data_IF_852820893665
#
_entry.id   IF_852820893665
#
_cell.length_a   1.000
_cell.length_b   1.000
_cell.length_c   1.000
_cell.angle_alpha   90.00
_cell.angle_beta   90.00
_cell.angle_gamma   90.00
#
_symmetry.space_group_name_H-M   'P 1'
#
loop_
_entity.id
_entity.type
_entity.pdbx_description
1 polymer ?
#
# COMPACT_ATOMS: atom_id res chain seq x y z
N UNK A 1 -3.29 -21.15 -1.58
CA UNK A 1 -2.35 -20.13 -1.50
C UNK A 1 -2.11 -19.38 -0.49
N UNK A 2 -0.89 -19.40 -0.23
CA UNK A 2 -0.48 -18.74 0.91
C UNK A 2 -1.22 -17.06 0.95
N UNK A 3 -1.47 -16.93 1.92
CA UNK A 3 -1.90 -14.99 1.93
C UNK A 3 -0.34 -14.49 1.67
N UNK A 4 -0.91 -13.28 1.25
CA UNK A 4 0.28 -12.32 0.58
C UNK A 4 1.05 -11.65 1.52
N UNK A 5 2.18 -12.53 2.16
CA UNK A 5 2.55 -11.96 3.25
C UNK A 5 4.33 -11.59 2.98
N UNK A 6 4.76 -11.16 1.54
CA UNK A 6 5.35 -10.44 0.71
C UNK A 6 5.79 -8.95 1.72
N UNK A 7 4.61 -8.41 1.76
CA UNK A 7 5.49 -7.40 2.98
C UNK A 7 5.78 -7.72 3.93
N UNK A 8 5.48 -8.38 4.64
CA UNK A 8 6.46 -9.47 6.29
C UNK A 8 7.64 -9.78 5.55
N UNK A 9 7.81 -10.34 4.89
CA UNK A 9 8.88 -11.39 4.60
C UNK A 9 10.04 -10.07 4.25
N UNK A 10 9.41 -9.00 3.27
CA UNK A 10 10.48 -8.23 2.89
C UNK A 10 11.91 -7.87 3.95
N UNK A 11 11.65 -7.58 4.76
CA UNK A 11 12.74 -7.09 6.06
C UNK A 11 13.01 -8.34 6.97
N UNK A 12 12.12 -9.23 7.40
CA UNK A 12 12.80 -10.68 8.47
C UNK A 12 11.95 -11.50 7.36
N UNK A 13 12.85 -12.60 6.94
CA UNK A 13 11.93 -13.72 6.37
C UNK A 13 11.11 -14.51 7.45
N UNK A 14 10.17 -14.74 7.06
CA UNK A 14 9.10 -15.89 8.18
C UNK A 14 9.48 -16.97 8.38
N UNK A 15 9.74 -17.34 9.61
CA UNK A 15 10.10 -18.57 9.79
C UNK A 15 8.44 -19.63 9.50
N UNK A 16 8.83 -20.69 9.36
CA UNK A 16 7.54 -21.59 9.27
C UNK A 16 7.05 -21.56 10.82
N UNK A 17 7.19 -20.98 11.75
CA UNK A 17 6.42 -21.24 13.47
C UNK A 17 5.50 -19.40 13.02
N UNK A 18 6.84 -18.82 12.45
CA UNK A 18 5.63 -17.17 12.06
C UNK A 18 4.84 -17.13 11.29
N UNK A 19 4.96 -18.23 9.68
CA UNK A 19 3.76 -18.08 9.02
C UNK A 19 2.54 -19.02 9.77
N UNK A 20 2.93 -19.82 10.39
CA UNK A 20 1.33 -20.37 11.13
C UNK A 20 1.05 -19.47 12.25
N UNK A 21 1.07 -18.00 12.93
CA UNK A 21 0.87 -17.17 13.49
C UNK A 21 0.21 -16.42 12.59
N UNK A 22 0.93 -15.95 11.45
CA UNK A 22 0.45 -15.27 10.61
C UNK A 22 -0.95 -15.52 10.13
N UNK A 23 -1.18 -17.12 9.88
CA UNK A 23 -2.09 -17.78 9.17
C UNK A 23 -3.12 -17.63 10.19
N UNK A 24 -3.19 -17.62 11.63
CA UNK A 24 -3.78 -17.20 12.48
C UNK A 24 -4.92 -15.97 12.72
N UNK A 25 -4.02 -14.71 11.89
CA UNK A 25 -4.53 -13.90 11.77
C UNK A 25 -5.80 -14.02 10.56
N UNK A 26 -5.37 -14.78 9.90
CA UNK A 26 -6.03 -14.91 8.53
C UNK A 26 -7.50 -15.81 8.21
N UNK A 27 -7.33 -16.56 9.25
CA UNK A 27 -8.34 -17.10 10.15
C UNK A 27 -10.46 -16.49 10.52
N UNK A 28 -10.12 -15.09 10.47
CA UNK A 28 -11.71 -14.45 10.30
C UNK A 28 -11.88 -13.69 9.23
N UNK A 29 -11.93 -14.59 8.09
CA UNK A 29 -11.80 -13.28 6.68
C UNK A 29 -13.37 -13.10 6.51
N UNK A 30 -12.90 -11.59 6.22
CA UNK A 30 -14.63 -11.05 5.58
C UNK A 30 -14.46 -10.15 4.54
N UNK A 31 -15.48 -10.60 3.79
CA UNK A 31 -15.92 -10.41 2.17
C UNK A 31 -16.89 -8.89 2.58
N UNK A 32 -15.76 -7.71 1.46
CA UNK A 32 -16.54 -6.61 1.44
C UNK A 32 -16.96 -6.38 0.42
N UNK A 33 -18.22 -5.84 0.02
CA UNK A 33 -18.06 -5.55 -1.98
C UNK A 33 -17.66 -4.12 -1.98
N UNK A 34 -17.10 -3.64 -3.33
CA UNK A 34 -16.88 -2.59 -3.51
C UNK A 34 -17.99 -1.21 -3.48
N UNK A 35 -16.99 -0.12 -3.00
CA UNK A 35 -17.86 0.99 -2.02
C UNK A 35 -18.01 0.85 -0.71
N UNK A 36 -18.20 -0.14 0.00
CA UNK A 36 -18.16 -0.44 1.60
C UNK A 36 -17.14 0.24 2.16
N UNK A 37 -17.72 0.71 3.00
CA UNK A 37 -16.59 1.09 4.19
C UNK A 37 -16.62 -0.12 5.20
N UNK A 38 -15.23 0.26 5.30
CA UNK A 38 -14.90 -0.96 6.13
C UNK A 38 -14.38 -0.12 7.63
N UNK A 39 -14.18 1.02 7.89
CA UNK A 39 -13.97 1.68 8.97
C UNK A 39 -14.11 3.24 8.11
N UNK A 40 -14.38 3.78 9.01
CA UNK A 40 -14.79 5.33 9.09
C UNK A 40 -13.47 6.25 9.92
N UNK A 41 -13.78 7.45 9.36
CA UNK A 41 -12.86 8.69 10.37
C UNK A 41 -13.66 8.90 11.15
N UNK A 42 -13.15 8.70 12.39
CA UNK A 42 -13.45 9.17 13.51
C UNK A 42 -14.79 7.96 14.02
N UNK A 43 -14.51 6.63 14.14
CA UNK A 43 -14.76 5.56 14.40
C UNK A 43 -13.22 4.98 15.82
N UNK A 44 -14.44 4.34 16.37
CA UNK A 44 -13.09 3.62 17.32
C UNK A 44 -12.23 3.04 17.10
N UNK A 45 -11.24 2.96 17.55
CA UNK A 45 -9.67 1.98 16.99
C UNK A 45 -9.67 0.83 17.68
N UNK A 46 -10.90 -0.52 17.48
CA UNK A 46 -10.72 -1.42 18.07
C UNK A 46 -9.25 -2.78 17.36
N UNK A 47 -8.83 -2.55 15.77
CA UNK A 47 -8.04 -2.98 15.92
C UNK A 47 -7.13 -2.08 14.20
N UNK A 48 -7.07 -3.23 13.34
CA UNK A 48 -6.05 -3.14 12.39
C UNK A 48 -7.50 -4.47 11.33
N UNK A 49 -6.74 -4.26 9.66
CA UNK A 49 -7.39 -4.72 8.77
C UNK A 49 -6.00 -5.56 8.13
N UNK A 50 -5.47 -6.93 7.40
CA UNK A 50 -5.04 -7.41 6.58
C UNK A 50 -5.78 -7.92 5.39
N UNK A 51 -5.39 -6.89 4.36
CA UNK A 51 -5.70 -7.18 3.06
C UNK A 51 -5.35 -8.24 1.97
N UNK A 52 -6.36 -9.39 2.01
CA UNK A 52 -5.81 -10.64 1.67
C UNK A 52 -6.45 -10.63 -0.24
N UNK A 53 -7.38 -9.73 -0.41
CA UNK A 53 -7.38 -9.52 -2.14
C UNK A 53 -8.33 -8.12 -2.17
N UNK A 54 -8.12 -8.21 -3.49
CA UNK A 54 -8.95 -6.71 -3.94
C UNK A 54 -8.04 -5.27 -3.24
N UNK A 55 -9.02 -3.81 -3.56
CA UNK A 55 -7.82 -2.77 -3.58
C UNK A 55 -8.59 -2.12 -2.65
N UNK A 56 -8.30 -1.19 -1.52
CA UNK A 56 -8.89 -0.30 -0.36
C UNK A 56 -8.16 0.58 -0.73
N UNK A 57 -8.80 2.02 -0.37
CA UNK A 57 -8.78 3.36 -0.11
C UNK A 57 -8.84 3.85 1.03
N UNK A 58 -7.46 4.65 1.56
CA UNK A 58 -7.28 5.69 2.28
C UNK A 58 -7.87 6.85 2.38
N UNK A 59 -8.68 7.32 2.71
CA UNK A 59 -9.53 8.87 2.37
C UNK A 59 -9.41 9.78 4.16
N UNK A 60 -8.81 10.45 3.92
CA UNK A 60 -9.72 12.03 5.16
C UNK A 60 -10.35 13.06 3.88
N UNK A 61 -11.13 13.18 5.40
CA UNK A 61 -12.36 14.36 4.93
C UNK A 61 -11.97 15.69 5.21
N UNK A 62 -12.01 16.35 4.91
CA UNK A 62 -11.96 17.97 4.84
C UNK A 62 -13.07 18.52 5.68
N UNK A 63 -13.00 19.75 6.44
CA UNK A 63 -13.89 20.34 6.99
C UNK A 63 -15.20 21.11 6.08
N UNK A 64 -15.22 20.89 5.10
CA UNK A 64 -15.55 21.84 3.95
C UNK A 64 -16.32 20.29 3.41
N UNK A 65 -16.46 19.33 3.87
CA UNK A 65 -16.73 18.05 3.15
C UNK A 65 -16.41 17.37 1.85
N UNK A 66 -15.22 17.91 1.58
CA UNK A 66 -14.30 17.35 1.00
C UNK A 66 -13.55 16.14 1.22
N UNK A 67 -13.48 14.79 0.18
CA UNK A 67 -12.53 13.84 0.54
C UNK A 67 -10.97 13.79 -0.21
N UNK A 68 -10.15 13.46 0.39
CA UNK A 68 -9.26 13.34 -0.14
C UNK A 68 -8.76 11.61 -0.18
N UNK A 69 -8.25 11.54 -1.45
CA UNK A 69 -7.89 9.39 -0.92
C UNK A 69 -6.01 10.27 -1.24
N UNK A 70 -5.67 9.22 0.48
CA UNK A 70 -4.44 9.61 0.46
C UNK A 70 -3.30 8.45 -0.08
N UNK A 71 -4.05 7.07 -0.12
CA UNK A 71 -2.79 5.88 -0.33
C UNK A 71 -4.41 4.94 -0.83
N UNK A 72 -3.48 4.44 -2.05
CA UNK A 72 -4.25 2.90 -2.10
C UNK A 72 -3.28 2.00 -1.70
N UNK A 73 -4.19 0.92 -1.32
CA UNK A 73 -3.70 -0.53 -0.83
C UNK A 73 -3.92 -1.66 -1.73
N UNK A 74 -3.23 -3.02 -1.62
CA UNK A 74 -2.78 -3.99 -2.38
C UNK A 74 -2.93 -5.11 -1.43
N UNK A 75 -3.28 -6.40 -1.90
CA UNK A 75 -3.45 -7.36 -1.30
C UNK A 75 -1.61 -7.53 -0.45
N UNK A 76 -1.97 -7.61 0.92
CA UNK A 76 -0.49 -8.15 1.73
C UNK A 76 -0.40 -6.46 2.56
N UNK A 77 -1.11 -5.81 2.20
CA UNK A 77 -1.34 -4.23 3.18
C UNK A 77 -1.91 -4.92 4.58
N UNK A 78 -1.22 -4.07 5.53
CA UNK A 78 -1.99 -3.72 6.72
C UNK A 78 -2.61 -2.33 6.34
N UNK A 79 -4.04 -2.30 6.94
CA UNK A 79 -4.98 -1.56 6.57
C UNK A 79 -5.25 -0.54 7.89
N UNK A 80 -5.33 0.46 7.93
CA UNK A 80 -5.35 1.08 9.56
C UNK A 80 -4.00 1.65 10.37
N UNK A 81 -3.15 0.95 10.26
CA UNK A 81 -1.63 0.89 11.09
C UNK A 81 -2.03 2.31 11.74
N UNK A 82 -1.60 3.63 10.62
CA UNK A 82 -1.32 4.64 11.61
C UNK A 82 -2.00 5.05 12.50
N UNK A 83 -3.53 4.86 12.50
CA UNK A 83 -4.57 5.09 13.41
C UNK A 83 -4.61 4.61 14.87
N UNK A 84 -3.55 3.32 14.93
CA UNK A 84 -3.17 2.35 16.47
C UNK A 84 -2.29 3.65 17.32
N UNK A 85 -2.17 4.69 16.98
CA UNK A 85 -2.24 5.83 18.12
C UNK A 85 -2.72 6.92 18.10
N UNK A 86 -4.11 6.36 17.65
CA UNK A 86 -5.49 7.51 18.20
C UNK A 86 -6.02 6.78 18.73
N UNK A 87 -7.37 7.48 19.53
CA UNK A 87 -8.34 6.96 20.06
C UNK A 87 -9.67 6.55 18.80
N UNK A 88 -9.88 7.62 18.05
CA UNK A 88 -10.51 7.40 16.77
C UNK A 88 -9.97 7.24 15.43
N UNK A 89 -10.35 6.67 14.35
CA UNK A 89 -9.30 6.50 13.49
C UNK A 89 -9.52 7.92 12.56
N UNK A 90 -8.02 7.88 12.14
CA UNK A 90 -7.13 9.34 11.51
C UNK A 90 -7.83 9.41 9.73
N UNK A 91 -8.63 7.75 9.64
CA UNK A 91 -8.48 8.05 7.99
C UNK A 91 -10.00 7.02 7.85
N UNK A 92 -10.66 7.10 6.80
CA UNK A 92 -11.39 6.07 6.57
C UNK A 92 -10.81 5.17 5.41
N UNK A 93 -11.29 3.63 5.51
CA UNK A 93 -11.23 2.87 4.66
C UNK A 93 -12.36 2.30 4.05
N UNK A 94 -12.37 2.04 2.33
CA UNK A 94 -13.61 2.02 1.44
C UNK A 94 -12.56 0.65 0.96
N UNK A 95 -13.37 -0.17 0.41
CA UNK A 95 -12.89 -0.62 -0.87
C UNK A 95 -13.03 -0.49 -2.00
N UNK A 96 -12.47 -0.67 -2.59
CA UNK A 96 -12.32 0.21 -4.24
C UNK A 96 -12.53 -0.97 -5.40
N UNK A 97 -12.71 -2.19 -5.00
CA UNK A 97 -12.84 -3.35 -5.46
C UNK A 97 -13.90 -4.17 -4.38
N UNK A 98 -14.36 -5.33 -4.66
CA UNK A 98 -14.57 -6.39 -4.13
C UNK A 98 -13.38 -6.50 -3.42
N UNK A 99 -13.57 -6.91 -2.01
CA UNK A 99 -12.21 -7.45 -1.01
C UNK A 99 -12.40 -8.39 -0.16
N UNK A 100 -11.52 -8.84 -0.01
CA UNK A 100 -11.18 -9.66 1.07
C UNK A 100 -10.46 -9.32 2.34
N UNK A 101 -10.70 -9.48 3.73
CA UNK A 101 -9.99 -8.42 4.40
C UNK A 101 -9.96 -9.55 5.43
N UNK A 102 -8.79 -9.32 6.89
CA UNK A 102 -8.76 -10.15 7.99
C UNK A 102 -8.58 -9.32 9.41
N UNK A 103 -9.62 -9.23 10.30
CA UNK A 103 -9.78 -8.19 11.03
C UNK A 103 -8.80 -8.54 12.12
N UNK A 104 -7.85 -7.96 13.13
CA UNK A 104 -7.33 -8.46 13.77
C UNK A 104 -7.07 -7.00 14.85
N UNK A 105 -8.29 -8.03 15.98
CA UNK A 105 -7.94 -6.86 17.40
C UNK A 105 -6.92 -6.40 17.99
N UNK A 106 -6.68 -4.99 18.75
CA UNK A 106 -5.83 -4.65 19.39
C UNK A 106 -5.16 -5.74 19.81
N UNK A 107 -5.83 -6.64 21.37
CA UNK A 107 -5.16 -7.59 21.83
C UNK A 107 -4.24 -8.41 21.06
N UNK A 108 -4.85 -8.66 19.76
CA UNK A 108 -4.07 -9.54 19.20
C UNK A 108 -2.78 -9.29 18.17
N UNK A 109 -2.97 -7.47 18.18
CA UNK A 109 -1.64 -7.09 17.65
C UNK A 109 -0.76 -7.14 18.50
N UNK A 110 -1.02 -6.93 20.10
CA UNK A 110 -0.38 -6.42 21.79
C UNK A 110 0.16 -7.64 21.71
N UNK A 111 -0.19 -8.70 22.15
CA UNK A 111 0.11 -10.28 21.79
C UNK A 111 1.37 -10.75 20.62
N UNK A 112 0.79 -10.54 19.75
CA UNK A 112 1.81 -10.24 18.58
C UNK A 112 3.09 -10.11 18.91
N UNK A 113 3.16 -8.42 19.34
CA UNK A 113 4.17 -7.97 19.42
C UNK A 113 5.37 -8.03 20.42
N UNK A 114 4.46 -8.56 21.57
CA UNK A 114 5.24 -8.97 22.63
C UNK A 114 5.93 -10.51 22.48
N UNK A 115 5.25 -11.52 22.17
CA UNK A 115 5.32 -13.03 21.99
C UNK A 115 6.74 -13.12 20.70
N UNK A 116 6.32 -11.84 19.47
CA UNK A 116 7.12 -12.45 18.31
C UNK A 116 7.83 -11.38 17.95
N UNK A 117 8.95 -10.85 18.77
CA UNK A 117 9.99 -9.54 18.22
C UNK A 117 10.51 -9.81 16.84
N UNK A 118 10.61 -10.84 16.53
CA UNK A 118 11.25 -10.86 15.13
C UNK A 118 10.29 -10.21 14.20
N UNK A 119 8.91 -10.90 14.42
CA UNK A 119 7.49 -10.23 13.53
C UNK A 119 7.49 -8.75 13.51
N UNK A 120 7.26 -8.49 14.96
CA UNK A 120 7.58 -6.62 15.55
C UNK A 120 8.56 -5.80 14.96
N UNK A 121 9.40 -6.52 14.36
CA UNK A 121 10.89 -6.06 13.91
C UNK A 121 10.17 -5.74 12.19
N UNK A 122 9.70 -6.70 11.49
CA UNK A 122 9.59 -7.24 10.22
C UNK A 122 8.39 -5.82 10.37
N UNK A 123 7.21 -5.92 11.11
CA UNK A 123 5.71 -5.00 10.98
C UNK A 123 6.69 -3.80 11.52
N UNK A 124 7.74 -3.34 11.83
CA UNK A 124 7.82 -1.70 12.57
C UNK A 124 8.92 -1.45 11.08
N UNK A 125 9.73 -2.40 10.95
CA UNK A 125 10.42 -1.73 9.34
C UNK A 125 9.13 -1.70 8.26
N UNK A 126 8.36 -2.52 7.93
CA UNK A 126 7.05 -2.37 7.14
C UNK A 126 6.45 -1.20 6.89
N UNK A 127 6.74 -0.56 8.19
CA UNK A 127 5.73 0.82 8.65
C UNK A 127 6.99 1.60 8.59
N UNK A 128 7.83 1.80 8.28
CA UNK A 128 8.69 3.12 8.16
C UNK A 128 9.05 2.99 6.44
N UNK A 129 8.78 2.32 5.94
CA UNK A 129 8.89 2.03 4.12
C UNK A 129 7.53 2.93 4.05
N UNK A 130 6.26 2.25 4.48
CA UNK A 130 5.86 3.45 4.30
C UNK A 130 5.68 5.00 4.31
N UNK A 131 6.50 5.20 5.70
CA UNK A 131 6.42 6.22 5.90
C UNK A 131 7.37 7.37 4.51
N UNK A 132 8.77 6.53 4.14
CA UNK A 132 9.41 6.49 3.16
C UNK A 132 8.46 6.57 2.16
N UNK A 133 8.03 5.51 1.38
CA UNK A 133 7.00 6.31 0.44
C UNK A 133 5.61 7.78 0.67
N UNK A 134 5.67 7.52 2.27
CA UNK A 134 4.38 8.86 2.03
C UNK A 134 5.61 10.50 1.72
N UNK A 135 6.46 10.32 2.86
CA UNK A 135 7.87 11.85 1.91
C UNK A 135 7.71 11.84 0.42
N UNK A 136 8.31 10.20 -0.39
CA UNK A 136 8.56 10.50 -1.31
C UNK A 136 7.26 11.14 -2.23
N UNK A 137 5.62 10.78 -2.21
CA UNK A 137 4.56 11.12 -2.65
C UNK A 137 4.59 12.62 -2.32
N UNK A 138 4.67 13.52 -1.06
CA UNK A 138 4.45 14.68 -0.51
C UNK A 138 5.84 15.02 -1.79
N UNK A 139 6.73 14.70 -1.44
CA UNK A 139 7.97 15.75 -2.50
C UNK A 139 7.00 15.66 -4.02
N UNK A 140 6.23 14.79 -4.40
CA UNK A 140 5.74 14.48 -5.86
C UNK A 140 4.66 15.48 -5.64
N UNK A 141 3.96 15.83 -4.75
CA UNK A 141 3.21 16.64 -4.87
C UNK A 141 3.63 18.04 -5.32
N UNK A 142 4.40 18.22 -4.19
CA UNK A 142 5.08 19.49 -3.92
C UNK A 142 5.66 20.35 -4.97
N UNK A 143 6.63 19.58 -5.62
CA UNK A 143 7.82 19.58 -6.72
C UNK A 143 7.84 18.82 -7.92
N UNK A 144 7.31 18.50 -8.53
CA UNK A 144 6.72 18.15 -9.67
C UNK A 144 5.95 18.13 -10.36
N UNK A 145 5.65 17.90 -11.92
CA UNK A 145 4.93 18.47 -12.94
C UNK A 145 3.60 17.01 -12.70
N UNK A 146 2.65 17.62 -13.37
CA UNK A 146 1.69 16.56 -13.55
C UNK A 146 2.55 15.18 -13.96
N UNK A 147 2.82 14.83 -15.19
CA UNK A 147 3.57 13.87 -15.56
C UNK A 147 4.43 12.88 -14.81
N UNK A 148 5.69 13.67 -14.35
CA UNK A 148 6.28 12.99 -13.88
C UNK A 148 5.81 12.20 -12.55
N UNK A 149 5.02 12.92 -11.65
CA UNK A 149 4.13 12.51 -11.01
C UNK A 149 3.31 11.39 -11.10
N UNK A 150 2.67 11.87 -12.25
CA UNK A 150 1.58 10.25 -12.44
C UNK A 150 2.72 8.79 -12.93
N UNK A 151 3.70 9.39 -13.69
CA UNK A 151 4.80 7.63 -14.03
C UNK A 151 5.23 7.93 -12.71
N UNK A 152 5.79 8.47 -11.77
CA UNK A 152 6.36 7.43 -10.45
C UNK A 152 5.18 7.30 -10.11
N UNK A 153 4.10 7.36 -9.68
CA UNK A 153 2.94 6.83 -9.21
C UNK A 153 2.47 5.32 -9.57
N UNK A 154 2.73 5.35 -11.02
CA UNK A 154 2.71 3.99 -11.94
C UNK A 154 3.20 3.27 -11.92
N UNK A 155 4.76 3.30 -11.52
CA UNK A 155 6.13 2.89 -11.37
C UNK A 155 6.06 2.05 -9.76
N UNK A 156 5.41 3.03 -9.05
CA UNK A 156 5.35 2.83 -7.31
C UNK A 156 4.30 1.55 -7.24
N UNK A 157 3.15 1.96 -8.08
CA UNK A 157 2.23 1.00 -7.94
C UNK A 157 2.07 -0.23 -9.06
N UNK A 158 2.85 -0.18 -9.72
CA UNK A 158 3.30 -1.26 -10.66
C UNK A 158 4.86 -2.78 -9.99
N UNK A 159 5.53 -1.57 -8.86
CA UNK A 159 5.70 -2.65 -8.52
C UNK A 159 5.53 -3.19 -7.11
N UNK A 160 4.68 -2.63 -6.26
CA UNK A 160 3.83 -2.83 -5.20
C UNK A 160 2.89 -4.26 -5.67
N UNK A 161 2.41 -4.00 -7.42
CA UNK A 161 1.14 -4.94 -7.71
C UNK A 161 2.27 -6.27 -8.21
N UNK A 162 3.64 -6.05 -8.42
CA UNK A 162 4.57 -7.25 -8.71
C UNK A 162 4.86 -8.01 -7.76
N UNK A 163 5.13 -7.27 -6.87
CA UNK A 163 5.24 -7.92 -5.09
C UNK A 163 4.24 -8.73 -4.89
N UNK A 164 3.02 -8.33 -4.84
CA UNK A 164 1.37 -8.90 -4.88
C UNK A 164 1.48 -10.05 -6.17
N UNK A 165 2.02 -10.11 -6.81
CA UNK A 165 1.67 -11.52 -7.83
C UNK A 165 0.52 -11.10 -9.04
N UNK A 166 0.72 -9.35 -8.69
CA UNK A 166 -0.73 -8.54 -9.08
C UNK A 166 -0.16 -8.08 -10.53
N UNK A 167 1.45 -8.31 -11.17
CA UNK A 167 1.49 -7.65 -12.37
C UNK A 167 2.39 -8.97 -13.16
N UNK A 168 1.89 -9.31 -14.54
CA UNK A 168 2.71 -10.01 -15.38
C UNK A 168 2.91 -9.26 -16.34
N UNK A 169 3.91 -9.48 -16.90
CA UNK A 169 4.59 -8.99 -18.50
C UNK A 169 5.15 -7.08 -18.43
N UNK A 170 5.25 -6.59 -17.43
CA UNK A 170 4.94 -5.33 -17.30
C UNK A 170 3.30 -5.03 -17.42
N UNK A 171 2.50 -5.57 -17.20
CA UNK A 171 1.38 -5.67 -17.37
C UNK A 171 0.33 -5.38 -16.05
N UNK A 172 -0.40 -4.95 -15.48
CA UNK A 172 -1.12 -4.42 -14.35
C UNK A 172 -2.46 -4.04 -14.27
N UNK A 173 -3.28 -4.13 -13.49
CA UNK A 173 -4.80 -3.51 -13.74
C UNK A 173 -4.42 -2.35 -12.46
N UNK A 174 -5.60 -1.55 -12.81
CA UNK A 174 -5.40 -0.19 -12.56
C UNK A 174 -6.88 0.30 -12.31
N UNK A 175 -7.17 -0.67 -10.85
CA UNK A 175 -8.68 -0.04 -10.94
C UNK A 175 -9.33 1.16 -10.49
N UNK A 176 -8.92 2.25 -11.03
CA UNK A 176 -9.33 3.48 -10.35
C UNK A 176 -9.74 4.73 -11.29
N UNK A 177 -10.67 5.17 -10.92
CA UNK A 177 -11.59 5.84 -11.70
C UNK A 177 -9.95 7.10 -11.65
N UNK A 178 -10.36 7.87 -13.12
CA UNK A 178 -9.81 9.25 -13.13
C UNK A 178 -9.99 10.70 -11.88
N UNK A 179 -11.21 10.64 -11.46
CA UNK A 179 -11.32 11.28 -10.25
C UNK A 179 -10.57 10.53 -8.78
N UNK A 180 -10.40 9.55 -8.90
CA UNK A 180 -9.50 8.68 -7.21
C UNK A 180 -7.88 9.12 -8.00
N UNK A 181 -7.40 8.82 -9.20
CA UNK A 181 -6.56 9.02 -9.30
C UNK A 181 -6.08 10.60 -8.71
N UNK A 182 -6.78 11.62 -9.51
CA UNK A 182 -6.87 12.97 -9.57
C UNK A 182 -6.78 13.19 -7.52
N UNK A 183 -7.68 12.95 -7.07
CA UNK A 183 -7.37 13.03 -5.65
C UNK A 183 -5.99 12.14 -5.21
N UNK A 184 -5.72 11.06 -5.51
CA UNK A 184 -4.26 10.95 -4.98
C UNK A 184 -3.22 11.49 -5.38
N UNK A 185 -3.55 12.17 -6.59
CA UNK A 185 -2.34 13.07 -7.58
C UNK A 185 -2.65 14.28 -7.18
N UNK A 186 -3.52 14.69 -6.87
CA UNK A 186 -3.45 16.21 -6.83
C UNK A 186 -4.02 17.19 -8.02
N UNK A 187 -4.53 16.10 -8.93
CA UNK A 187 -4.86 16.55 -9.95
C UNK A 187 -6.66 16.81 -9.98
N UNK A 188 -7.03 17.26 -11.36
CA UNK A 188 -8.42 17.07 -11.69
C UNK A 188 -8.16 15.94 -13.27
N UNK A 189 -9.52 15.13 -12.76
CA UNK A 189 -9.86 14.31 -13.79
C UNK A 189 -9.52 14.73 -15.04
N UNK A 190 -9.80 15.84 -15.25
CA UNK A 190 -9.38 16.21 -16.93
C UNK A 190 -7.88 16.03 -16.76
N UNK A 191 -7.17 16.89 -16.09
CA UNK A 191 -5.67 16.66 -16.26
C UNK A 191 -5.27 15.11 -16.24
N UNK A 192 -5.48 14.42 -15.30
CA UNK A 192 -5.23 12.91 -15.37
C UNK A 192 -5.55 12.28 -16.65
N UNK A 193 -6.72 12.70 -17.53
CA UNK A 193 -6.76 11.82 -18.51
C UNK A 193 -5.57 12.53 -19.93
N UNK A 194 -5.71 13.92 -19.82
CA UNK A 194 -4.71 13.89 -20.35
C UNK A 194 -3.45 14.00 -20.08
N UNK A 195 -2.92 13.67 -19.25
CA UNK A 195 -1.51 13.80 -19.11
C UNK A 195 -1.41 12.12 -19.12
N UNK A 196 -2.80 11.18 -19.22
CA UNK A 196 -2.48 9.42 -18.94
C UNK A 196 -2.47 9.54 -20.90
N UNK A 197 -3.08 9.85 -21.92
CA UNK A 197 -3.11 10.27 -23.11
C UNK A 197 -1.78 10.81 -23.87
N UNK A 198 -0.91 11.19 -23.30
CA UNK A 198 -0.11 12.18 -23.47
C UNK A 198 1.10 10.37 -23.27
N UNK A 199 1.12 10.37 -22.35
CA UNK A 199 1.97 8.74 -22.27
C UNK A 199 1.70 7.73 -22.96
N UNK A 200 0.51 7.67 -23.50
CA UNK A 200 -0.27 6.65 -23.86
C UNK A 200 0.16 6.64 -25.51
N UNK A 201 0.12 8.36 -26.14
CA UNK A 201 0.48 8.68 -27.36
C UNK A 201 1.99 8.83 -27.45
N UNK A 202 3.05 8.69 -26.41
CA UNK A 202 4.12 8.96 -26.44
C UNK A 202 4.93 7.36 -26.56
N UNK A 203 4.34 6.12 -26.64
CA UNK A 203 4.40 5.04 -26.69
C UNK A 203 5.14 4.42 -25.39
N UNK A 204 4.93 5.01 -24.23
CA UNK A 204 5.41 4.85 -22.99
C UNK A 204 5.20 3.51 -22.69
N UNK A 205 3.53 4.15 -22.35
CA UNK A 205 2.76 2.63 -21.96
C UNK A 205 1.67 2.38 -22.97
N UNK A 206 0.49 1.69 -22.58
CA UNK A 206 -0.33 1.49 -23.59
C UNK A 206 -1.55 0.53 -21.95
N UNK A 207 -2.87 1.25 -22.54
CA UNK A 207 -3.92 1.39 -21.80
C UNK A 207 -5.20 0.71 -22.43
N UNK A 208 -6.09 -0.15 -21.54
CA UNK A 208 -7.18 -0.96 -22.30
C UNK A 208 -8.05 -1.14 -20.97
N UNK A 209 -9.16 -0.47 -21.22
CA UNK A 209 -9.73 0.05 -19.47
C UNK A 209 -8.99 0.40 -18.31
N UNK A 210 -9.25 -0.82 -17.07
CA UNK A 210 -8.12 -0.80 -16.36
C UNK A 210 -7.14 -1.72 -16.27
N UNK A 211 -6.30 -2.14 -17.45
CA UNK A 211 -4.50 -2.60 -17.61
C UNK A 211 -4.30 -1.85 -18.44
N UNK A 212 -3.00 -1.45 -17.57
CA UNK A 212 -1.82 -0.65 -18.05
C UNK A 212 -0.70 -1.91 -18.48
N UNK A 213 0.15 -1.65 -19.49
CA UNK A 213 1.18 -2.33 -20.00
C UNK A 213 2.64 -1.07 -19.65
N UNK A 214 3.25 -1.13 -18.63
CA UNK A 214 4.46 0.02 -19.23
C UNK A 214 5.11 -0.52 -20.01
N UNK A 215 5.57 0.08 -21.54
CA UNK A 215 6.23 -0.60 -22.66
C UNK A 215 7.84 -0.10 -22.00
N UNK A 216 8.11 1.15 -22.24
CA UNK A 216 9.51 1.50 -21.56
C UNK A 216 9.47 2.00 -20.29
N UNK A 217 10.19 0.89 -19.40
CA UNK A 217 10.08 1.02 -17.65
C UNK A 217 11.38 2.27 -17.62
N UNK A 218 12.56 1.53 -18.34
CA UNK A 218 13.73 2.79 -18.10
C UNK A 218 13.31 4.19 -18.92
N UNK A 219 12.62 4.52 -19.80
CA UNK A 219 12.55 5.68 -20.47
C UNK A 219 11.40 6.54 -19.20
N UNK A 220 10.35 5.61 -18.76
CA UNK A 220 9.38 5.73 -17.56
C UNK A 220 10.68 6.24 -16.36
N UNK A 221 11.18 5.45 -15.71
CA UNK A 221 12.26 5.65 -14.45
C UNK A 221 12.93 6.97 -14.71
N UNK A 222 13.53 7.72 -15.79
CA UNK A 222 14.38 8.73 -16.48
C UNK A 222 13.39 10.29 -15.87
N UNK A 223 12.06 9.76 -16.15
CA UNK A 223 11.17 10.63 -16.32
C UNK A 223 10.46 11.38 -14.70
N UNK A 224 11.27 10.38 -13.62
CA UNK A 224 10.91 10.43 -12.34
C UNK A 224 11.96 11.36 -11.62
N UNK A 225 11.40 12.49 -10.97
CA UNK A 225 12.31 13.14 -10.49
C UNK A 225 12.90 13.02 -8.94
N UNK A 226 12.40 11.63 -8.47
CA UNK A 226 12.88 11.85 -7.31
C UNK A 226 13.83 10.04 -7.41
N UNK A 227 14.88 9.67 -6.81
CA UNK A 227 15.56 8.89 -6.81
C UNK A 227 14.90 7.30 -5.96
N UNK A 228 14.39 6.18 -6.46
CA UNK A 228 13.56 5.09 -5.68
C UNK A 228 14.98 4.75 -4.77
N UNK A 229 14.00 4.78 -3.71
CA UNK A 229 14.48 4.78 -2.34
C UNK A 229 15.43 3.16 -2.59
N UNK A 230 16.31 3.51 -1.87
CA UNK A 230 17.41 1.73 -1.78
C UNK A 230 16.89 1.45 -0.47
N UNK A 231 16.26 0.05 0.19
CA UNK A 231 16.04 -0.21 1.46
C UNK A 231 17.03 -1.36 1.67
N UNK A 232 17.53 -0.87 2.65
CA UNK A 232 18.68 -2.30 3.25
C UNK A 232 17.87 -3.55 3.22
N UNK A 233 18.77 -4.44 3.05
CA UNK A 233 18.84 -6.10 2.75
C UNK A 233 18.50 -6.56 4.32
N UNK A 234 18.24 -7.52 3.95
CA UNK A 234 17.82 -8.12 5.60
C UNK A 234 18.83 -8.42 6.17
N UNK A 235 20.01 -8.86 6.16
CA UNK A 235 20.69 -8.94 6.65
C UNK A 235 21.72 -7.75 7.48
N UNK A 236 20.90 -6.50 7.18
CA UNK A 236 21.30 -5.05 8.06
C UNK A 236 20.12 -5.50 9.15
N UNK A 237 19.51 -5.68 9.16
CA UNK A 237 18.11 -6.30 9.75
C UNK A 237 18.25 -7.30 10.96
N UNK A 238 18.33 -8.76 10.49
CA UNK A 238 18.63 -9.92 11.03
C UNK A 238 18.94 -9.44 12.96
N UNK A 239 20.16 -8.67 13.25
CA UNK A 239 20.21 -7.99 14.55
C UNK A 239 19.39 -7.69 15.26
N UNK A 240 18.23 -6.81 14.99
CA UNK A 240 17.14 -6.29 15.56
C UNK A 240 16.05 -7.02 16.30
N UNK A 241 15.95 -8.36 15.58
CA UNK A 241 15.11 -9.46 15.67
C UNK A 241 15.55 -10.63 16.80
N UNK A 242 16.89 -11.03 16.82
CA UNK A 242 17.35 -12.03 17.00
C UNK A 242 17.44 -11.70 18.72
N UNK A 243 17.21 -12.27 19.24
CA UNK A 243 18.21 -11.81 20.74
C UNK A 243 19.54 -12.31 21.02
N UNK A 244 20.03 -11.54 21.37
CA UNK A 244 21.36 -11.69 21.64
C UNK A 244 22.13 -12.58 22.49
N UNK A 245 22.72 -13.84 21.94
CA UNK A 245 23.24 -14.89 22.74
C UNK A 245 23.87 -14.53 23.80
N UNK A 246 24.38 -13.89 24.09
CA UNK A 246 24.71 -12.65 25.46
C UNK A 246 24.27 -12.22 26.11
N UNK A 247 23.74 -12.60 27.58
CA UNK A 247 23.08 -12.43 28.39
C UNK A 247 23.05 -13.28 29.52
#
# INVERSE_FOLDING_TARGET
MLPPYHRLEEFVPLTPAEIRIAEGWTSSKRSVKRHHIIRREGDQVAGVFFLLAGWVGSSVMLRDGRRQIVKVHLPGDMLGFPSLSLVHAGETLEALTDAVICPIPNAAIGKLLMDNPRLATGLFLSTQKERVALMQKLSWLGATSALERMVAFLLDLYDRAKSSGLAKENRFEVPLTQQQLGELLGLTAVHVNRTLKRLDSSGLLERRKALVRLIDIEGLQKMTANIPPCFAHHDAWVRLGSPSSDA
#
